data_IF_789960986624
#
_entry.id   IF_789960986624
#
_cell.length_a   1.000
_cell.length_b   1.000
_cell.length_c   1.000
_cell.angle_alpha   90.00
_cell.angle_beta   90.00
_cell.angle_gamma   90.00
#
_symmetry.space_group_name_H-M   'P 1'
#
loop_
_entity.id
_entity.type
_entity.pdbx_description
1 polymer ?
#
# COMPACT_ATOMS: atom_id res chain seq x y z
N UNK A 1 -20.74 -12.80 24.15
CA UNK A 1 -21.18 -11.44 24.01
C UNK A 1 -21.98 -11.81 22.73
N UNK A 2 -23.31 -11.65 22.84
CA UNK A 2 -23.64 -11.53 21.08
C UNK A 2 -23.48 -10.43 20.50
N UNK A 3 -22.80 -10.50 19.40
CA UNK A 3 -22.73 -9.29 18.46
C UNK A 3 -24.17 -8.97 18.02
N UNK A 4 -24.38 -7.89 17.65
CA UNK A 4 -25.27 -7.47 17.06
C UNK A 4 -25.12 -8.23 15.80
N UNK A 5 -26.76 -8.19 14.90
CA UNK A 5 -26.88 -8.73 13.44
C UNK A 5 -25.97 -7.06 12.50
N UNK A 6 -26.49 -6.36 13.17
CA UNK A 6 -25.80 -4.84 12.66
C UNK A 6 -24.41 -5.06 12.33
N UNK A 7 -23.60 -5.43 13.31
CA UNK A 7 -21.84 -5.47 13.16
C UNK A 7 -21.89 -6.73 12.31
N UNK A 8 -22.61 -7.82 12.85
CA UNK A 8 -22.18 -9.09 11.39
C UNK A 8 -22.50 -8.60 10.34
N UNK A 9 -23.29 -7.40 9.93
CA UNK A 9 -23.47 -6.80 8.27
C UNK A 9 -22.01 -6.13 8.23
N UNK A 10 -21.97 -5.52 9.29
CA UNK A 10 -21.08 -4.73 8.90
C UNK A 10 -19.52 -5.10 8.45
N UNK A 11 -19.31 -5.94 9.45
CA UNK A 11 -18.05 -6.65 9.06
C UNK A 11 -17.92 -7.51 7.89
N UNK A 12 -19.09 -7.93 7.56
CA UNK A 12 -18.91 -8.88 6.35
C UNK A 12 -18.54 -8.07 5.19
N UNK A 13 -19.74 -6.80 4.94
CA UNK A 13 -19.42 -5.81 4.36
C UNK A 13 -17.93 -5.23 3.53
N UNK A 14 -17.35 -5.03 4.83
CA UNK A 14 -16.27 -4.61 4.96
C UNK A 14 -14.94 -5.66 4.67
N UNK A 15 -15.51 -6.69 4.86
CA UNK A 15 -14.23 -8.27 4.52
C UNK A 15 -14.94 -8.24 2.87
N UNK A 16 -15.96 -8.30 3.02
CA UNK A 16 -15.84 -8.03 1.10
C UNK A 16 -15.06 -7.50 0.55
N UNK A 17 -15.57 -5.76 0.93
CA UNK A 17 -14.51 -4.65 0.33
C UNK A 17 -13.11 -5.01 -0.01
N UNK A 18 -12.89 -5.13 1.13
CA UNK A 18 -10.94 -5.70 1.39
C UNK A 18 -10.79 -6.65 1.06
N UNK A 19 -11.76 -8.03 0.77
CA UNK A 19 -10.82 -9.25 0.01
C UNK A 19 -11.37 -9.03 -1.35
N UNK A 20 -12.46 -8.39 -2.07
CA UNK A 20 -12.11 -7.98 -3.43
C UNK A 20 -11.31 -7.17 -4.04
N UNK A 21 -11.00 -6.12 -3.26
CA UNK A 21 -9.82 -4.90 -3.96
C UNK A 21 -8.47 -5.83 -3.65
N UNK A 22 -8.20 -6.51 -2.68
CA UNK A 22 -7.04 -6.89 -2.66
C UNK A 22 -6.78 -8.13 -3.40
N UNK A 23 -7.69 -8.98 -4.09
CA UNK A 23 -7.89 -9.82 -4.96
C UNK A 23 -7.57 -9.58 -6.71
N UNK A 24 -8.01 -8.40 -6.78
CA UNK A 24 -8.53 -7.51 -7.86
C UNK A 24 -6.93 -7.12 -7.75
N UNK A 25 -6.11 -5.98 -7.20
CA UNK A 25 -4.58 -6.17 -7.06
C UNK A 25 -3.95 -7.24 -6.91
N UNK A 26 -4.06 -8.26 -6.22
CA UNK A 26 -3.03 -9.64 -6.77
C UNK A 26 -3.39 -9.86 -8.07
N UNK A 27 -4.44 -10.15 -8.72
CA UNK A 27 -4.61 -10.42 -10.35
C UNK A 27 -3.71 -9.41 -11.42
N UNK A 28 -3.73 -8.43 -10.53
CA UNK A 28 -2.61 -7.35 -11.46
C UNK A 28 -1.06 -7.53 -11.05
N UNK A 29 -0.91 -8.56 -10.54
CA UNK A 29 0.56 -9.46 -9.98
C UNK A 29 1.45 -8.03 -9.06
N UNK A 30 0.11 -7.29 -8.59
CA UNK A 30 0.61 -6.11 -7.79
C UNK A 30 0.49 -6.72 -5.94
N UNK A 31 1.37 -7.50 -5.89
CA UNK A 31 1.64 -8.82 -4.46
C UNK A 31 2.72 -8.27 -4.06
N UNK A 32 2.17 -7.06 -2.84
CA UNK A 32 3.20 -6.73 -2.09
C UNK A 32 2.40 -7.03 -0.28
N UNK A 33 2.98 -6.58 0.76
CA UNK A 33 2.53 -6.55 2.02
C UNK A 33 1.12 -6.10 2.38
N UNK A 34 0.99 -4.22 1.76
CA UNK A 34 0.28 -3.59 1.62
C UNK A 34 -1.57 -4.07 0.97
N UNK A 35 -0.71 -5.18 0.13
CA UNK A 35 -1.96 -5.87 -0.38
C UNK A 35 -2.47 -7.16 -0.08
N UNK A 36 -1.58 -8.14 0.23
CA UNK A 36 -1.84 -8.97 1.08
C UNK A 36 -2.73 -8.86 2.46
N UNK A 37 -2.33 -7.53 3.06
CA UNK A 37 -3.27 -8.11 4.62
C UNK A 37 -4.29 -7.69 4.33
N UNK A 38 -4.92 -6.59 3.74
CA UNK A 38 -6.22 -6.42 3.57
C UNK A 38 -7.14 -7.56 3.19
N UNK A 39 -6.21 -8.48 2.09
CA UNK A 39 -6.85 -9.48 1.45
C UNK A 39 -7.22 -10.65 2.61
N UNK A 40 -5.80 -10.94 3.40
CA UNK A 40 -6.19 -12.03 4.09
C UNK A 40 -7.11 -11.47 5.65
N UNK A 41 -7.22 -9.82 5.95
CA UNK A 41 -8.14 -9.77 6.69
C UNK A 41 -9.43 -9.31 6.40
N UNK A 42 -9.40 -9.30 5.04
CA UNK A 42 -10.92 -9.48 4.37
C UNK A 42 -11.68 -10.53 4.45
N UNK A 43 -11.14 -11.95 4.10
CA UNK A 43 -11.00 -13.11 3.78
C UNK A 43 -11.53 -13.37 5.67
N UNK A 44 -10.83 -13.19 6.25
CA UNK A 44 -11.03 -13.59 7.72
C UNK A 44 -12.37 -12.60 8.92
N UNK A 45 -12.65 -11.57 7.75
CA UNK A 45 -13.83 -10.95 8.37
C UNK A 45 -15.24 -11.31 8.03
N UNK A 46 -14.83 -11.54 6.71
CA UNK A 46 -16.38 -12.45 5.70
C UNK A 46 -16.44 -13.98 6.66
N UNK A 47 -15.11 -14.93 6.65
CA UNK A 47 -15.22 -16.24 7.20
C UNK A 47 -16.05 -16.06 8.99
N UNK A 48 -15.76 -15.04 9.54
CA UNK A 48 -16.03 -14.55 10.91
C UNK A 48 -17.39 -14.26 11.07
N UNK A 49 -17.66 -13.50 9.79
CA UNK A 49 -19.09 -12.67 9.66
C UNK A 49 -20.55 -14.38 9.28
N UNK A 50 -19.77 -15.37 8.61
CA UNK A 50 -20.65 -16.38 8.12
C UNK A 50 -20.35 -17.10 9.31
N UNK A 51 -19.45 -17.97 9.53
CA UNK A 51 -19.31 -18.38 10.81
C UNK A 51 -19.59 -18.38 12.26
N UNK A 52 -20.31 -17.27 12.57
CA UNK A 52 -20.47 -16.22 13.76
C UNK A 52 -20.83 -17.49 15.30
N UNK A 53 -21.38 -17.86 14.72
CA UNK A 53 -22.82 -19.05 15.64
C UNK A 53 -21.69 -20.17 16.24
N UNK A 54 -20.66 -20.44 15.33
CA UNK A 54 -19.88 -21.77 15.37
C UNK A 54 -19.17 -21.11 16.10
N UNK A 55 -18.04 -19.92 15.60
CA UNK A 55 -17.24 -19.53 16.44
C UNK A 55 -17.47 -18.97 18.32
N UNK A 56 -18.92 -18.24 18.47
CA UNK A 56 -19.46 -18.09 19.70
C UNK A 56 -19.70 -18.89 20.22
N UNK A 57 -20.09 -20.17 20.12
CA UNK A 57 -20.07 -21.60 20.63
C UNK A 57 -18.62 -22.45 20.77
N UNK A 58 -18.02 -22.23 20.00
CA UNK A 58 -16.30 -22.74 20.45
C UNK A 58 -15.85 -21.34 20.86
N UNK A 59 -15.95 -20.71 21.30
CA UNK A 59 -15.38 -19.80 22.41
C UNK A 59 -15.81 -19.79 23.50
N UNK A 60 -17.08 -20.17 24.01
CA UNK A 60 -17.57 -20.13 25.20
C UNK A 60 -16.70 -21.15 26.15
N UNK A 61 -16.50 -22.23 25.13
CA UNK A 61 -15.51 -23.59 25.69
C UNK A 61 -14.65 -23.38 26.17
N UNK A 62 -13.55 -22.55 25.54
CA UNK A 62 -12.15 -21.94 25.21
C UNK A 62 -11.75 -20.61 26.40
N UNK A 63 -11.56 -20.76 27.55
CA UNK A 63 -11.48 -19.24 28.02
C UNK A 63 -10.29 -18.55 27.68
N UNK A 64 -9.40 -19.62 27.11
CA UNK A 64 -7.70 -18.68 26.84
C UNK A 64 -7.96 -18.33 25.68
N UNK A 65 -8.44 -19.21 24.52
CA UNK A 65 -9.07 -18.82 23.51
C UNK A 65 -9.70 -16.73 23.08
N UNK A 66 -10.42 -16.96 24.44
CA UNK A 66 -11.03 -15.38 24.40
C UNK A 66 -9.94 -14.23 24.92
N UNK A 67 -9.15 -14.57 26.11
CA UNK A 67 -7.76 -13.35 26.35
C UNK A 67 -7.09 -13.57 24.80
N UNK A 68 -6.74 -14.34 23.94
CA UNK A 68 -6.17 -14.63 22.53
C UNK A 68 -6.68 -13.52 21.74
N UNK A 69 -7.87 -13.82 21.54
CA UNK A 69 -8.75 -12.61 20.80
C UNK A 69 -8.83 -11.75 21.54
N UNK A 70 -9.14 -10.66 22.32
CA UNK A 70 -8.90 -9.90 22.62
C UNK A 70 -7.43 -9.36 22.76
N UNK A 71 -6.45 -9.86 22.50
CA UNK A 71 -5.01 -9.44 22.19
C UNK A 71 -4.98 -9.03 20.86
N UNK A 72 -5.31 -10.18 19.96
CA UNK A 72 -5.48 -10.15 18.50
C UNK A 72 -6.35 -8.37 18.08
N UNK A 73 -7.56 -8.41 18.61
CA UNK A 73 -7.79 -6.74 18.79
C UNK A 73 -7.24 -5.50 18.94
N UNK A 74 -6.42 -5.28 20.05
CA UNK A 74 -5.55 -4.84 20.49
C UNK A 74 -4.67 -4.54 19.70
N UNK A 75 -3.82 -5.97 19.22
CA UNK A 75 -2.32 -5.54 18.02
C UNK A 75 -3.22 -4.93 16.91
N UNK A 76 -4.76 -5.39 16.31
CA UNK A 76 -4.97 -4.88 15.10
C UNK A 76 -5.27 -3.17 15.39
N UNK A 77 -5.97 -2.41 16.70
CA UNK A 77 -5.71 -1.13 17.05
C UNK A 77 -4.82 -0.29 16.92
N UNK A 78 -3.98 -1.09 17.24
CA UNK A 78 -2.48 -0.54 17.43
C UNK A 78 -1.96 -0.53 16.05
N UNK A 79 -1.73 -1.25 15.21
CA UNK A 79 -1.89 -1.75 13.41
C UNK A 79 -2.14 -0.48 12.84
N UNK A 80 -3.82 -0.35 13.17
CA UNK A 80 -4.90 0.18 12.43
C UNK A 80 -4.46 2.16 12.66
N UNK A 81 -3.83 2.55 14.10
CA UNK A 81 -3.24 3.80 14.24
C UNK A 81 -2.04 3.48 14.20
N UNK A 82 -0.97 2.89 13.75
CA UNK A 82 0.19 3.44 13.00
C UNK A 82 0.02 3.44 11.55
N UNK A 83 -0.77 2.68 10.86
CA UNK A 83 -1.27 2.93 9.60
C UNK A 83 -1.65 3.97 9.32
N UNK A 84 -2.55 4.66 9.92
CA UNK A 84 -3.07 5.90 10.07
C UNK A 84 -2.16 7.26 10.58
N UNK A 85 -0.76 7.21 11.15
CA UNK A 85 0.17 8.05 11.47
C UNK A 85 1.05 7.99 10.26
N UNK A 86 1.25 6.62 9.62
CA UNK A 86 2.37 6.80 8.49
C UNK A 86 1.56 7.36 7.43
N UNK A 87 0.16 7.30 7.19
CA UNK A 87 0.04 8.14 5.87
C UNK A 87 0.08 9.61 6.49
N UNK A 88 -0.34 9.78 7.61
CA UNK A 88 0.41 11.46 7.94
C UNK A 88 1.09 11.63 7.26
N UNK A 89 2.39 11.00 8.01
CA UNK A 89 3.68 11.62 8.14
C UNK A 89 4.12 11.65 6.50
N UNK A 90 3.31 10.40 5.58
CA UNK A 90 3.84 10.69 4.48
C UNK A 90 2.90 12.12 3.46
N UNK A 91 1.90 12.25 4.44
CA UNK A 91 1.34 13.79 3.43
C UNK A 91 2.24 14.92 3.90
N UNK A 92 2.70 15.04 5.18
CA UNK A 92 3.58 15.99 5.77
C UNK A 92 4.81 16.25 4.81
N UNK A 93 5.34 15.18 4.36
CA UNK A 93 6.44 15.31 4.03
C UNK A 93 6.56 15.36 2.59
N UNK A 94 5.37 15.74 1.89
CA UNK A 94 5.32 15.87 0.15
C UNK A 94 5.46 17.39 -0.18
N UNK A 95 5.10 18.09 0.89
CA UNK A 95 5.07 19.78 0.33
C UNK A 95 6.65 20.09 0.38
N UNK A 96 8.08 19.74 0.82
CA UNK A 96 8.86 20.61 0.53
C UNK A 96 9.21 20.85 -0.74
N UNK A 97 8.74 20.85 -1.74
CA UNK A 97 9.07 21.35 -3.06
C UNK A 97 9.22 22.48 -3.59
N UNK A 98 8.45 23.46 -2.83
CA UNK A 98 8.15 24.75 -2.82
C UNK A 98 9.20 25.78 -3.13
N UNK A 99 10.45 25.77 -2.28
CA UNK A 99 11.41 26.20 -2.64
C UNK A 99 12.99 25.76 -2.32
N UNK A 100 13.50 25.02 -3.66
CA UNK A 100 14.53 24.05 -3.56
C UNK A 100 15.77 25.20 -3.52
N UNK A 101 16.82 25.50 -3.13
CA UNK A 101 18.14 26.07 -3.40
C UNK A 101 18.61 25.38 -4.67
N UNK A 102 19.45 26.32 -5.30
CA UNK A 102 20.19 25.99 -6.49
C UNK A 102 21.22 24.25 -6.60
N UNK A 103 20.52 23.54 -6.64
CA UNK A 103 21.39 22.21 -6.85
C UNK A 103 22.66 21.73 -7.75
N UNK A 104 23.47 21.07 -7.82
CA UNK A 104 24.22 20.86 -8.70
C UNK A 104 23.53 19.62 -9.86
N UNK A 105 22.78 18.63 -9.17
CA UNK A 105 22.18 17.92 -10.20
C UNK A 105 20.94 16.89 -9.32
N UNK A 106 19.89 16.66 -10.30
CA UNK A 106 18.85 16.17 -9.66
C UNK A 106 18.73 14.91 -10.13
N UNK A 107 18.76 13.78 -9.35
CA UNK A 107 18.81 12.32 -9.05
C UNK A 107 17.22 11.86 -9.24
N UNK A 108 16.77 10.91 -10.39
CA UNK A 108 15.32 10.63 -10.11
C UNK A 108 15.57 9.04 -9.83
N UNK A 109 15.28 8.57 -8.97
CA UNK A 109 15.39 7.59 -8.76
C UNK A 109 14.29 6.00 -9.57
N UNK A 110 14.62 4.91 -9.94
CA UNK A 110 14.18 4.25 -10.62
C UNK A 110 12.86 3.25 -9.87
N UNK A 111 12.00 2.87 -10.28
CA UNK A 111 10.64 2.31 -9.39
C UNK A 111 10.43 1.20 -10.52
N UNK A 112 11.02 0.94 -11.64
CA UNK A 112 10.55 -0.11 -12.17
C UNK A 112 9.64 0.52 -13.53
N UNK A 113 9.58 -0.38 -14.53
CA UNK A 113 8.99 -0.03 -15.50
C UNK A 113 7.51 -1.49 -16.08
N UNK A 114 6.94 -0.74 -16.60
CA UNK A 114 5.76 -1.87 -16.95
C UNK A 114 5.13 -1.54 -18.55
N UNK A 115 5.82 -2.74 -19.25
CA UNK A 115 5.34 -2.56 -20.85
C UNK A 115 5.82 -1.35 -21.38
N UNK A 116 7.40 -1.41 -21.28
CA UNK A 116 8.03 -0.46 -21.64
C UNK A 116 7.54 1.10 -21.47
N UNK A 117 7.21 1.17 -20.42
CA UNK A 117 6.58 2.96 -19.98
C UNK A 117 7.23 2.66 -18.58
N UNK A 118 7.22 4.14 -17.76
CA UNK A 118 7.64 4.04 -16.80
C UNK A 118 6.54 3.73 -15.94
N UNK A 119 6.33 2.96 -14.48
CA UNK A 119 5.25 2.53 -13.50
C UNK A 119 5.04 3.92 -13.26
N UNK A 120 3.30 3.81 -12.82
CA UNK A 120 2.65 5.05 -12.13
C UNK A 120 3.47 5.59 -11.03
N UNK A 121 4.08 4.98 -10.51
CA UNK A 121 5.37 5.42 -9.18
C UNK A 121 6.46 6.49 -10.16
N UNK A 122 7.05 5.45 -10.63
CA UNK A 122 8.10 6.26 -12.11
C UNK A 122 7.39 7.60 -12.26
N UNK A 123 6.22 7.54 -13.14
CA UNK A 123 5.89 8.45 -13.80
C UNK A 123 5.72 9.47 -12.83
N UNK A 124 5.62 9.38 -11.82
CA UNK A 124 5.27 10.58 -10.92
C UNK A 124 6.69 11.39 -10.15
N UNK A 125 7.39 10.31 -10.04
CA UNK A 125 8.81 11.30 -9.71
C UNK A 125 9.43 11.93 -11.16
N UNK A 126 9.14 11.26 -12.29
CA UNK A 126 9.87 12.08 -13.39
C UNK A 126 8.94 13.30 -13.41
N UNK A 127 7.54 13.46 -13.38
CA UNK A 127 6.24 14.63 -13.09
C UNK A 127 7.03 15.16 -12.02
N UNK A 128 7.40 14.98 -10.90
CA UNK A 128 7.96 15.85 -9.52
C UNK A 128 9.35 16.74 -10.09
N UNK A 129 9.97 15.73 -10.85
CA UNK A 129 11.60 16.07 -11.11
C UNK A 129 11.32 17.52 -12.55
N UNK A 130 10.49 16.71 -13.08
CA UNK A 130 10.71 17.74 -14.46
C UNK A 130 10.69 19.39 -13.96
N UNK A 131 9.65 19.59 -13.55
CA UNK A 131 9.56 21.38 -13.24
C UNK A 131 10.95 21.75 -12.48
N UNK A 132 11.28 21.01 -11.18
CA UNK A 132 12.77 21.61 -10.74
C UNK A 132 14.06 21.72 -11.64
N UNK A 133 14.12 20.57 -12.94
CA UNK A 133 14.95 20.43 -13.83
C UNK A 133 14.68 21.60 -15.01
N UNK A 134 13.72 22.00 -15.05
CA UNK A 134 13.30 23.35 -15.93
C UNK A 134 13.49 24.63 -15.55
N UNK A 135 13.27 24.83 -14.00
CA UNK A 135 14.03 25.90 -13.46
C UNK A 135 15.28 25.90 -12.93
N UNK A 136 15.86 25.24 -12.71
CA UNK A 136 17.16 24.70 -12.72
C UNK A 136 18.49 23.79 -13.77
N UNK A 137 18.37 24.96 -15.01
CA UNK A 137 18.89 24.54 -16.29
C UNK A 137 20.62 24.20 -15.84
N UNK A 138 21.37 24.36 -14.99
CA UNK A 138 22.55 24.41 -14.60
C UNK A 138 23.08 23.07 -14.21
N UNK A 139 21.75 23.11 -13.49
CA UNK A 139 21.56 21.38 -12.22
C UNK A 139 21.54 20.12 -13.68
N UNK A 140 22.39 19.15 -13.19
CA UNK A 140 22.75 17.83 -13.98
C UNK A 140 21.46 16.99 -14.02
N UNK A 141 20.72 16.51 -14.66
CA UNK A 141 19.71 15.83 -14.69
C UNK A 141 20.22 13.73 -14.54
N UNK A 142 20.37 13.21 -13.71
CA UNK A 142 20.84 11.90 -13.10
C UNK A 142 19.68 11.22 -12.92
N UNK A 143 19.30 10.31 -14.35
CA UNK A 143 18.44 9.32 -14.43
C UNK A 143 18.98 7.82 -13.80
N UNK A 144 18.67 7.21 -12.50
CA UNK A 144 19.26 5.95 -12.02
C UNK A 144 18.24 4.68 -12.68
N UNK A 145 18.03 3.69 -13.52
CA UNK A 145 17.71 2.52 -13.74
C UNK A 145 18.38 1.30 -14.57
N UNK A 146 18.17 0.54 -13.85
CA UNK A 146 19.02 -0.89 -14.71
C UNK A 146 18.06 -1.88 -15.53
N UNK A 147 18.80 -2.84 -15.84
CA UNK A 147 17.57 -3.76 -16.70
C UNK A 147 17.19 -4.46 -15.48
N UNK A 148 15.80 -4.48 -15.31
CA UNK A 148 15.11 -5.77 -14.93
C UNK A 148 14.84 -6.75 -15.65
N UNK A 149 14.35 -7.75 -14.86
CA UNK A 149 14.67 -9.37 -15.29
C UNK A 149 13.31 -9.47 -16.49
N UNK A 150 12.07 -8.62 -16.62
CA UNK A 150 11.05 -9.14 -17.55
C UNK A 150 11.03 -7.66 -18.38
N UNK A 151 12.39 -7.05 -18.31
CA UNK A 151 12.43 -5.75 -19.33
C UNK A 151 13.43 -6.26 -20.46
N UNK A 152 13.16 -4.79 -21.73
CA UNK A 152 14.02 -5.50 -23.09
C UNK A 152 15.33 -3.91 -22.74
N UNK A 153 14.70 -3.25 -22.04
CA UNK A 153 15.39 -1.56 -22.21
C UNK A 153 15.62 -1.61 -20.76
N UNK A 154 17.36 -0.99 -20.46
CA UNK A 154 16.96 -0.26 -19.45
C UNK A 154 16.07 1.20 -18.62
N UNK A 155 15.69 0.95 -17.46
CA UNK A 155 14.72 1.73 -16.49
C UNK A 155 15.41 3.26 -16.81
N UNK A 156 16.59 3.28 -16.92
CA UNK A 156 17.09 4.85 -17.65
C UNK A 156 16.66 5.44 -18.86
N UNK A 157 16.59 4.24 -19.80
CA UNK A 157 16.75 4.38 -21.30
C UNK A 157 15.26 4.91 -21.17
N UNK A 158 14.42 3.91 -20.95
CA UNK A 158 12.83 4.74 -20.51
C UNK A 158 12.53 5.61 -20.52
N UNK A 159 13.07 6.12 -18.89
CA UNK A 159 13.16 7.36 -18.62
C UNK A 159 13.49 8.94 -19.15
N UNK A 160 14.61 8.48 -19.99
CA UNK A 160 14.91 9.50 -20.96
C UNK A 160 14.18 9.85 -21.89
N UNK A 161 13.68 8.86 -22.14
CA UNK A 161 12.54 9.04 -23.05
C UNK A 161 11.15 9.69 -23.13
N UNK A 162 10.76 9.28 -21.75
CA UNK A 162 9.91 9.82 -20.94
C UNK A 162 9.93 11.77 -20.95
#
# INVERSE_FOLDING_TARGET
MQVSKWIRIFLAVIGSILFLDGLFLAFLNKIHVGTLVPLVLGAFFCLYALFYYHLERFFFYHYRLHTLWRFGWLCFWIWLIGLGYFFNFIKENKDASQNLPAVKAIIVLGSGVENGQPSAILAKRLDTAAPVALSQPQAKVILTGGLDFSEKESEALVMSRY
#
